data_IF_912155168959
#
_entry.id   IF_912155168959
#
_cell.length_a   1.000
_cell.length_b   1.000
_cell.length_c   1.000
_cell.angle_alpha   90.00
_cell.angle_beta   90.00
_cell.angle_gamma   90.00
#
_symmetry.space_group_name_H-M   'P 1'
#
loop_
_entity.id
_entity.type
_entity.pdbx_description
1 polymer ?
#
# COMPACT_ATOMS: atom_id res chain seq x y z
N UNK A 1 -32.15 -54.47 34.93
CA UNK A 1 -32.44 -53.53 35.67
C UNK A 1 -33.37 -53.26 34.70
N UNK A 2 -34.72 -52.14 34.93
CA UNK A 2 -36.04 -51.63 34.68
C UNK A 2 -35.74 -50.19 34.79
N UNK A 3 -36.52 -50.12 33.75
CA UNK A 3 -36.49 -48.43 33.10
C UNK A 3 -37.50 -47.53 33.83
N UNK A 4 -37.20 -46.53 33.96
CA UNK A 4 -38.59 -44.88 34.44
C UNK A 4 -38.99 -44.23 33.09
N UNK A 5 -39.94 -44.46 32.84
CA UNK A 5 -40.82 -43.57 32.30
C UNK A 5 -41.49 -42.74 32.98
N UNK A 6 -41.67 -41.83 32.87
CA UNK A 6 -42.63 -40.61 32.56
C UNK A 6 -44.23 -40.66 33.76
N UNK A 7 -44.19 -38.94 34.07
CA UNK A 7 -45.52 -38.85 33.96
C UNK A 7 -45.15 -36.76 34.63
N UNK A 8 -46.05 -36.16 33.76
CA UNK A 8 -46.71 -34.87 33.20
C UNK A 8 -47.46 -34.43 34.81
N UNK A 9 -47.12 -33.34 35.60
CA UNK A 9 -48.26 -32.74 36.53
C UNK A 9 -47.90 -31.07 36.10
N UNK A 10 -48.85 -30.46 35.72
CA UNK A 10 -49.00 -28.77 35.54
C UNK A 10 -49.41 -28.15 36.73
N UNK A 11 -49.46 -26.79 36.76
CA UNK A 11 -50.06 -25.74 37.84
C UNK A 11 -49.10 -24.87 38.65
N UNK A 12 -49.48 -23.96 38.47
CA UNK A 12 -49.03 -23.10 40.00
C UNK A 12 -48.87 -21.90 39.57
N UNK A 13 -49.97 -20.66 39.17
CA UNK A 13 -49.53 -19.57 38.94
C UNK A 13 -49.42 -18.84 40.69
N UNK A 14 -48.50 -18.04 40.74
CA UNK A 14 -48.02 -17.34 42.06
C UNK A 14 -48.00 -15.99 41.79
N UNK A 15 -48.70 -14.63 41.58
CA UNK A 15 -48.51 -13.70 41.44
C UNK A 15 -47.35 -13.17 42.89
N UNK A 16 -46.33 -12.06 42.77
CA UNK A 16 -45.80 -11.37 43.91
C UNK A 16 -45.64 -10.21 43.31
N UNK A 17 -46.60 -9.60 43.94
CA UNK A 17 -46.59 -7.77 43.64
C UNK A 17 -45.26 -7.63 44.48
N UNK A 18 -44.17 -6.87 43.89
CA UNK A 18 -43.27 -6.12 44.06
C UNK A 18 -43.35 -4.47 44.47
N UNK A 19 -43.32 -4.42 45.70
CA UNK A 19 -43.38 -2.77 46.11
C UNK A 19 -42.05 -1.85 45.66
N UNK A 20 -42.71 -0.67 44.71
CA UNK A 20 -41.56 -0.11 44.41
C UNK A 20 -41.17 0.88 45.19
N UNK A 21 -39.74 0.57 45.44
CA UNK A 21 -39.09 2.14 45.90
C UNK A 21 -38.76 3.37 45.06
N UNK A 22 -38.60 4.16 45.36
CA UNK A 22 -38.45 5.27 44.36
C UNK A 22 -36.79 5.30 44.99
N UNK A 23 -36.06 4.76 43.82
CA UNK A 23 -34.40 4.83 42.59
C UNK A 23 -34.81 6.33 42.46
N UNK A 24 -33.94 6.86 43.57
CA UNK A 24 -33.69 8.48 43.03
C UNK A 24 -32.57 8.24 42.00
N UNK A 25 -32.98 8.85 41.16
CA UNK A 25 -32.04 8.76 39.44
C UNK A 25 -30.07 10.00 40.04
N UNK A 26 -29.83 9.33 40.32
CA UNK A 26 -28.61 9.81 40.41
C UNK A 26 -27.84 9.75 38.68
N UNK A 27 -27.56 11.26 38.51
CA UNK A 27 -27.72 11.50 36.90
C UNK A 27 -26.44 11.11 36.49
N UNK A 28 -26.20 10.50 35.51
CA UNK A 28 -24.36 9.90 36.01
C UNK A 28 -23.95 11.15 35.31
N UNK A 29 -22.97 11.60 35.57
CA UNK A 29 -22.09 12.89 34.98
C UNK A 29 -21.76 11.74 33.79
N UNK A 30 -21.61 13.05 32.25
CA UNK A 30 -21.76 12.57 31.36
C UNK A 30 -20.14 11.88 30.97
N UNK A 31 -20.16 10.61 30.10
CA UNK A 31 -19.23 9.73 30.10
C UNK A 31 -18.50 10.75 29.11
N UNK A 32 -17.27 11.26 29.78
CA UNK A 32 -16.15 11.30 28.91
C UNK A 32 -16.32 10.11 27.89
N UNK A 33 -16.12 10.43 26.43
CA UNK A 33 -15.76 9.07 25.94
C UNK A 33 -14.52 9.09 25.72
N UNK A 34 -13.83 7.29 26.70
CA UNK A 34 -13.21 7.14 26.26
C UNK A 34 -12.19 6.88 25.01
N UNK A 35 -10.99 7.40 25.20
CA UNK A 35 -10.16 7.92 23.66
C UNK A 35 -10.12 5.93 23.11
N UNK A 36 -10.60 6.19 21.90
CA UNK A 36 -10.15 5.12 21.04
C UNK A 36 -9.52 4.25 21.25
N UNK A 37 -9.51 2.85 21.75
CA UNK A 37 -8.23 1.99 21.59
C UNK A 37 -7.62 2.12 20.22
N UNK A 38 -6.10 2.01 20.52
CA UNK A 38 -4.83 2.26 19.33
C UNK A 38 -5.17 0.71 18.55
N UNK A 39 -5.19 0.88 17.38
CA UNK A 39 -4.62 0.38 16.39
C UNK A 39 -3.83 -0.51 16.43
N UNK A 40 -3.48 -1.74 15.72
CA UNK A 40 -2.36 -3.00 15.71
C UNK A 40 -1.08 -2.09 14.77
N UNK A 41 -1.34 -1.38 14.65
CA UNK A 41 -0.06 -0.77 13.53
C UNK A 41 0.70 0.29 14.87
N UNK A 42 -0.60 1.11 15.16
CA UNK A 42 -0.42 1.73 16.49
C UNK A 42 0.44 1.55 17.83
N UNK A 43 -0.35 0.47 17.98
CA UNK A 43 0.77 -0.13 18.98
C UNK A 43 2.06 -0.64 19.16
N UNK A 44 2.51 -0.28 17.99
CA UNK A 44 4.26 -0.80 17.69
C UNK A 44 4.71 0.41 17.91
N UNK A 45 4.30 2.10 17.75
CA UNK A 45 4.88 3.13 17.00
C UNK A 45 5.43 3.51 18.82
N UNK A 46 5.28 3.17 19.90
CA UNK A 46 5.69 3.19 20.44
C UNK A 46 6.79 2.52 21.20
N UNK A 47 7.35 1.53 20.32
CA UNK A 47 8.58 0.61 20.75
C UNK A 47 9.93 1.38 20.44
N UNK A 48 11.15 0.81 20.85
CA UNK A 48 12.35 1.77 20.42
C UNK A 48 12.67 1.65 19.03
N UNK A 49 12.35 0.95 18.16
CA UNK A 49 13.14 0.84 17.12
C UNK A 49 12.36 1.83 15.87
N UNK A 50 11.01 1.70 16.23
CA UNK A 50 9.95 3.09 15.56
C UNK A 50 10.72 4.69 16.34
N UNK A 51 11.05 4.49 17.58
CA UNK A 51 11.46 5.99 17.87
C UNK A 51 12.89 6.45 17.44
N UNK A 52 13.64 4.98 17.46
CA UNK A 52 14.70 5.15 17.13
C UNK A 52 14.86 5.60 15.62
N UNK A 53 13.89 5.08 14.44
CA UNK A 53 14.28 5.63 13.02
C UNK A 53 13.63 7.22 12.96
N UNK A 54 12.28 6.86 13.57
CA UNK A 54 12.17 8.59 13.95
C UNK A 54 12.76 9.70 14.05
N UNK A 55 14.00 9.23 15.76
CA UNK A 55 14.88 10.20 16.15
C UNK A 55 15.86 10.26 15.40
N UNK A 56 16.53 9.49 14.45
CA UNK A 56 17.83 9.27 13.67
C UNK A 56 16.96 10.03 12.05
N UNK A 57 16.23 9.81 11.85
CA UNK A 57 15.77 9.99 10.54
C UNK A 57 15.16 11.82 10.19
N UNK A 58 15.31 12.22 11.72
CA UNK A 58 14.57 13.80 11.98
C UNK A 58 13.28 13.81 12.30
N UNK A 59 12.54 12.85 11.80
CA UNK A 59 10.97 12.55 11.75
C UNK A 59 10.37 12.97 12.71
N UNK A 60 10.68 13.05 14.23
CA UNK A 60 10.21 12.20 15.54
C UNK A 60 9.48 14.21 15.41
N UNK A 61 9.64 15.30 15.30
CA UNK A 61 8.68 15.94 15.46
C UNK A 61 7.97 16.29 14.21
N UNK A 62 7.25 15.26 13.80
CA UNK A 62 6.36 15.42 12.36
C UNK A 62 4.83 15.13 13.56
N UNK A 63 4.70 14.01 14.25
CA UNK A 63 3.39 14.10 14.84
C UNK A 63 3.15 15.37 15.79
N UNK A 64 3.84 15.55 16.58
CA UNK A 64 3.57 16.48 17.93
C UNK A 64 3.33 17.84 17.13
N UNK A 65 4.11 18.28 15.56
CA UNK A 65 3.79 19.60 15.22
C UNK A 65 2.26 19.20 14.50
N UNK A 66 2.20 18.55 14.17
CA UNK A 66 0.51 17.67 13.26
C UNK A 66 -0.72 18.06 14.57
N UNK A 67 -0.35 17.75 15.57
CA UNK A 67 -1.12 17.55 16.72
C UNK A 67 -1.21 18.97 16.98
N UNK A 68 -0.60 20.18 17.52
CA UNK A 68 -0.29 21.55 17.39
C UNK A 68 -1.04 22.14 16.17
N UNK A 69 -0.98 21.65 15.10
CA UNK A 69 -2.01 21.97 14.23
C UNK A 69 -3.19 22.28 14.47
N UNK A 70 -3.56 20.77 14.46
CA UNK A 70 -4.93 20.74 14.34
C UNK A 70 -5.53 21.06 16.09
N UNK A 71 -5.05 21.19 17.23
CA UNK A 71 -5.14 22.36 18.65
C UNK A 71 -5.46 23.64 18.33
N UNK A 72 -5.42 24.07 17.06
CA UNK A 72 -5.72 25.51 16.47
C UNK A 72 -6.33 25.81 15.35
N UNK A 73 -7.05 24.82 15.14
CA UNK A 73 -8.37 24.34 14.21
C UNK A 73 -9.44 24.68 14.75
N UNK A 74 -10.32 25.90 14.34
CA UNK A 74 -11.79 26.30 15.40
C UNK A 74 -12.53 25.80 14.35
N UNK A 75 -12.30 24.81 13.39
CA UNK A 75 -13.63 24.52 12.13
C UNK A 75 -13.21 23.33 12.11
N UNK A 76 -14.05 22.66 11.41
CA UNK A 76 -14.17 21.37 9.97
C UNK A 76 -12.74 21.75 9.08
N UNK A 77 -13.69 22.64 8.62
CA UNK A 77 -12.92 23.42 7.33
C UNK A 77 -11.04 23.87 7.49
N UNK A 78 -10.67 24.20 8.80
CA UNK A 78 -9.39 24.56 9.00
C UNK A 78 -9.04 22.91 9.51
N UNK A 79 -9.40 22.13 9.96
CA UNK A 79 -8.81 21.31 10.51
C UNK A 79 -8.84 20.05 9.26
N UNK A 80 -9.46 20.35 8.22
CA UNK A 80 -9.83 19.36 6.90
C UNK A 80 -8.31 20.28 6.11
N UNK A 81 -7.73 21.43 5.97
CA UNK A 81 -7.20 22.28 5.71
C UNK A 81 -5.74 22.08 6.34
N UNK A 82 -5.67 21.44 7.39
CA UNK A 82 -4.41 21.19 8.50
C UNK A 82 -4.22 19.91 7.76
N UNK A 83 -4.62 18.55 8.17
CA UNK A 83 -4.81 17.79 7.70
C UNK A 83 -3.99 17.53 6.20
N UNK A 84 -4.98 18.05 4.69
CA UNK A 84 -4.16 17.83 3.08
C UNK A 84 -3.03 18.28 3.58
N UNK A 85 -2.40 19.92 4.37
CA UNK A 85 -1.26 20.77 4.23
C UNK A 85 -0.31 19.83 4.79
N UNK A 86 -0.49 19.05 6.07
CA UNK A 86 0.37 18.93 6.76
C UNK A 86 1.17 16.96 6.37
N UNK A 87 0.01 16.38 5.58
CA UNK A 87 0.02 15.22 5.05
C UNK A 87 0.77 15.68 4.12
N UNK A 88 0.57 16.33 3.13
CA UNK A 88 1.18 16.62 1.33
C UNK A 88 2.70 16.81 2.20
N UNK A 89 2.72 17.56 3.16
CA UNK A 89 4.21 17.97 4.11
C UNK A 89 4.73 16.81 4.40
N UNK A 90 4.58 15.78 4.52
CA UNK A 90 5.01 14.69 5.40
C UNK A 90 5.39 13.64 3.86
N UNK A 91 4.81 13.80 2.76
CA UNK A 91 5.09 13.39 1.79
C UNK A 91 6.54 13.77 0.76
N UNK A 92 6.32 15.26 0.50
CA UNK A 92 7.55 15.73 0.09
C UNK A 92 8.44 15.86 0.57
N UNK A 93 8.27 16.08 2.43
CA UNK A 93 9.94 16.10 3.20
C UNK A 93 10.57 14.80 2.80
N UNK A 94 9.85 13.52 2.48
CA UNK A 94 10.24 11.89 3.10
C UNK A 94 10.94 11.89 1.34
N UNK A 95 10.09 12.28 -0.02
CA UNK A 95 10.66 12.02 -1.33
C UNK A 95 12.13 13.17 -1.18
N UNK A 96 11.78 14.69 -0.71
CA UNK A 96 13.46 15.33 -0.62
C UNK A 96 14.33 14.90 0.51
N UNK A 97 13.70 14.34 1.05
CA UNK A 97 15.05 13.28 2.32
C UNK A 97 15.46 12.20 1.27
N UNK A 98 15.13 11.59 0.68
CA UNK A 98 15.32 10.84 -0.08
C UNK A 98 16.77 10.98 -1.53
N UNK A 99 15.76 11.91 -2.17
CA UNK A 99 16.37 12.39 -3.16
C UNK A 99 17.65 13.25 -2.78
N UNK A 100 18.26 13.76 -1.98
CA UNK A 100 19.36 14.57 -1.40
C UNK A 100 18.98 15.84 -1.38
N UNK A 101 17.86 16.78 -1.17
CA UNK A 101 17.43 17.57 -0.72
C UNK A 101 17.32 18.33 0.03
N UNK A 102 17.23 19.30 0.92
CA UNK A 102 16.96 19.78 2.00
C UNK A 102 17.94 19.33 3.15
N UNK A 103 17.61 19.80 4.18
CA UNK A 103 19.06 19.70 5.62
C UNK A 103 18.86 18.25 5.59
N UNK A 104 19.95 17.83 5.76
CA UNK A 104 20.39 16.15 6.54
C UNK A 104 20.41 16.53 8.22
N UNK A 105 19.18 15.98 8.36
CA UNK A 105 18.49 16.01 10.28
C UNK A 105 18.83 14.34 10.21
N UNK A 106 19.58 14.02 11.10
CA UNK A 106 20.28 13.14 11.33
C UNK A 106 20.67 12.15 11.05
N UNK A 107 21.27 11.02 11.49
CA UNK A 107 22.39 10.13 10.63
C UNK A 107 21.86 8.53 10.23
N UNK A 108 20.82 8.72 9.75
CA UNK A 108 19.90 7.25 9.01
C UNK A 108 20.25 7.51 7.97
N UNK A 109 20.05 6.19 7.19
CA UNK A 109 20.59 6.69 5.50
C UNK A 109 19.47 6.99 4.71
N UNK A 110 19.84 8.25 4.05
CA UNK A 110 18.64 9.27 3.34
C UNK A 110 17.38 8.27 2.98
N UNK A 111 18.04 6.92 1.87
CA UNK A 111 16.95 6.45 1.22
C UNK A 111 16.09 5.49 1.72
N UNK A 112 15.88 5.67 2.81
CA UNK A 112 14.84 4.88 3.73
C UNK A 112 13.49 5.39 3.30
N UNK A 113 12.61 4.06 3.75
CA UNK A 113 11.20 4.76 3.36
C UNK A 113 10.50 4.36 4.79
N UNK A 114 10.97 3.95 5.76
CA UNK A 114 10.76 4.26 7.08
C UNK A 114 9.89 5.33 7.68
N UNK A 115 10.81 6.36 8.44
CA UNK A 115 10.53 7.65 8.05
C UNK A 115 9.27 8.03 8.04
N UNK A 116 8.97 7.68 6.35
CA UNK A 116 7.71 8.42 5.93
C UNK A 116 6.31 7.29 7.29
N UNK A 117 6.55 6.05 7.16
CA UNK A 117 5.78 5.27 7.49
C UNK A 117 5.14 5.90 9.26
N UNK A 118 6.23 5.71 9.46
CA UNK A 118 6.21 6.01 10.87
C UNK A 118 5.57 7.27 11.83
N UNK A 119 5.97 8.24 11.09
CA UNK A 119 5.91 9.31 11.22
C UNK A 119 4.07 9.74 10.41
N UNK A 120 3.69 8.98 9.70
CA UNK A 120 2.29 9.36 9.18
C UNK A 120 1.46 8.20 10.60
N UNK A 121 1.94 7.41 11.14
CA UNK A 121 1.07 6.56 11.83
C UNK A 121 0.88 7.20 13.20
N UNK A 122 2.32 8.24 13.28
CA UNK A 122 2.04 8.72 14.23
C UNK A 122 0.58 10.03 14.07
N UNK A 123 0.87 10.60 13.34
CA UNK A 123 -0.08 11.70 12.78
C UNK A 123 -1.96 10.61 12.50
N UNK A 124 -1.93 9.66 12.12
CA UNK A 124 -2.91 8.71 12.39
C UNK A 124 -3.44 9.02 13.50
N UNK A 125 -2.45 8.60 14.89
CA UNK A 125 -2.79 8.57 16.11
C UNK A 125 -3.34 9.62 16.56
N UNK A 126 -2.40 10.92 16.54
CA UNK A 126 -3.26 11.81 16.98
C UNK A 126 -4.48 12.34 16.15
N UNK A 127 -4.64 12.19 15.07
CA UNK A 127 -5.88 12.47 14.58
C UNK A 127 -7.32 11.85 14.84
N UNK A 128 -6.62 10.42 14.95
CA UNK A 128 -7.70 9.64 15.82
C UNK A 128 -8.18 10.01 17.32
N UNK A 129 -7.21 10.31 18.14
CA UNK A 129 -7.12 10.70 19.36
C UNK A 129 -7.94 12.00 20.17
N UNK A 130 -7.71 13.08 18.92
CA UNK A 130 -7.59 14.43 18.89
C UNK A 130 -9.38 14.90 19.06
N UNK A 131 -9.74 15.50 20.30
CA UNK A 131 -10.98 16.19 20.25
C UNK A 131 -10.95 17.59 20.37
N UNK A 132 -11.77 18.23 19.27
CA UNK A 132 -12.02 19.51 18.83
C UNK A 132 -13.09 20.47 19.76
N UNK A 133 -12.05 21.77 20.03
CA UNK A 133 -13.84 22.55 20.88
C UNK A 133 -14.69 22.98 20.25
N UNK A 134 -14.95 22.02 18.46
CA UNK A 134 -16.23 22.19 18.16
C UNK A 134 -16.30 20.73 17.76
N UNK A 135 -18.08 20.62 17.39
CA UNK A 135 -18.07 19.53 16.82
C UNK A 135 -17.49 18.36 15.75
N UNK A 136 -17.03 17.45 15.84
CA UNK A 136 -16.34 16.60 15.07
C UNK A 136 -17.39 15.44 15.06
N UNK A 137 -18.08 14.80 14.15
CA UNK A 137 -18.71 13.34 14.23
C UNK A 137 -17.85 12.46 13.78
N UNK A 138 -18.47 11.48 13.85
CA UNK A 138 -17.18 10.26 13.22
C UNK A 138 -17.04 9.88 11.89
N UNK A 139 -18.11 10.50 10.98
CA UNK A 139 -18.12 10.51 9.21
C UNK A 139 -17.07 11.66 9.25
N UNK A 140 -17.00 12.61 9.92
CA UNK A 140 -15.81 13.46 9.89
C UNK A 140 -14.79 13.41 9.92
N UNK A 141 -14.69 12.54 10.81
CA UNK A 141 -13.29 12.44 11.19
C UNK A 141 -12.83 11.00 10.68
N UNK A 142 -13.69 10.31 10.07
CA UNK A 142 -13.34 9.51 9.13
C UNK A 142 -12.70 9.98 7.58
N UNK A 143 -13.39 11.02 7.27
CA UNK A 143 -13.15 11.86 5.90
C UNK A 143 -11.67 12.21 6.42
N UNK A 144 -11.13 13.23 7.43
CA UNK A 144 -9.88 13.54 7.57
C UNK A 144 -9.06 12.50 7.56
N UNK A 145 -9.37 11.49 8.57
CA UNK A 145 -8.10 10.19 8.48
C UNK A 145 -7.83 9.72 6.71
N UNK A 146 -9.15 9.32 5.72
CA UNK A 146 -9.00 9.21 4.73
C UNK A 146 -8.10 10.41 3.69
N UNK A 147 -8.76 11.61 3.93
CA UNK A 147 -7.36 12.76 3.78
C UNK A 147 -6.08 12.86 3.55
N UNK A 148 -5.63 12.57 4.92
CA UNK A 148 -4.53 12.27 5.54
C UNK A 148 -3.58 11.25 5.07
N UNK A 149 -4.58 9.95 4.90
CA UNK A 149 -4.02 8.68 4.24
C UNK A 149 -3.42 8.89 3.01
N UNK A 150 -4.52 9.40 1.71
CA UNK A 150 -4.00 9.94 0.39
C UNK A 150 -3.08 11.19 0.49
N UNK A 151 -2.68 12.05 0.92
CA UNK A 151 -2.37 13.38 0.84
C UNK A 151 -0.40 12.79 1.49
N UNK A 152 -0.35 12.06 2.61
CA UNK A 152 0.80 11.46 3.13
C UNK A 152 1.46 10.24 2.45
N UNK A 153 0.45 9.79 1.74
CA UNK A 153 0.71 8.44 0.80
C UNK A 153 1.53 8.74 -1.06
N UNK A 154 1.26 10.38 -1.10
CA UNK A 154 1.26 10.90 -2.80
C UNK A 154 0.73 10.65 -3.79
N UNK A 155 -0.43 10.14 -3.20
CA UNK A 155 -1.94 9.80 -3.80
C UNK A 155 -2.52 11.13 -4.34
N UNK A 156 -2.42 12.14 -3.70
CA UNK A 156 -2.76 13.42 -4.00
C UNK A 156 -1.89 14.30 -4.73
N UNK A 157 -0.36 13.75 -4.66
CA UNK A 157 0.80 14.45 -5.24
C UNK A 157 1.24 14.50 -6.67
N UNK A 158 0.38 13.69 -7.09
CA UNK A 158 0.75 13.01 -8.63
C UNK A 158 0.84 14.20 -9.71
N UNK A 159 1.76 14.42 -10.19
CA UNK A 159 1.70 16.34 -10.69
C UNK A 159 2.34 15.96 -12.51
N UNK A 160 1.46 15.00 -13.23
CA UNK A 160 1.66 14.61 -14.56
C UNK A 160 1.97 16.10 -15.35
N UNK A 161 2.79 16.10 -16.05
CA UNK A 161 3.29 17.37 -16.97
C UNK A 161 2.06 16.63 -18.19
N UNK A 162 2.14 18.05 -18.59
CA UNK A 162 1.48 18.28 -20.26
C UNK A 162 1.68 17.36 -20.69
N UNK A 163 1.12 16.63 -21.41
CA UNK A 163 2.17 15.28 -22.47
C UNK A 163 1.58 16.00 -23.81
N UNK A 164 2.41 14.64 -24.61
CA UNK A 164 2.42 15.27 -26.30
C UNK A 164 0.95 14.48 -26.49
N UNK A 165 -0.31 13.96 -25.61
CA UNK A 165 -1.57 14.16 -26.01
C UNK A 165 -2.46 14.87 -26.07
N UNK A 166 -1.96 16.11 -24.89
CA UNK A 166 -2.51 17.32 -24.61
C UNK A 166 -2.46 18.09 -25.79
N UNK A 167 -1.82 18.42 -26.76
CA UNK A 167 -1.96 19.77 -27.75
C UNK A 167 -1.49 18.91 -29.34
N UNK A 168 -2.14 19.33 -30.30
CA UNK A 168 -2.16 19.63 -31.61
C UNK A 168 -1.37 20.14 -32.17
N UNK A 169 -0.53 19.02 -33.21
CA UNK A 169 -0.19 19.44 -34.41
C UNK A 169 1.44 19.81 -33.93
N UNK A 170 1.99 19.66 -32.91
CA UNK A 170 3.65 19.79 -32.93
C UNK A 170 4.76 18.85 -33.15
N UNK A 171 5.83 18.38 -33.95
CA UNK A 171 6.73 17.76 -34.11
C UNK A 171 7.68 17.50 -32.97
N UNK A 172 7.64 18.10 -31.92
CA UNK A 172 8.78 18.11 -30.63
C UNK A 172 8.29 16.82 -29.77
N UNK A 173 9.64 15.77 -29.44
CA UNK A 173 9.73 14.76 -28.36
C UNK A 173 8.62 15.42 -26.92
N UNK A 174 7.74 14.92 -26.61
CA UNK A 174 6.79 15.28 -25.82
C UNK A 174 7.36 14.06 -24.22
N UNK A 175 7.38 15.11 -23.04
CA UNK A 175 7.52 14.14 -22.02
C UNK A 175 6.48 12.72 -21.64
N UNK A 176 7.13 11.91 -21.51
CA UNK A 176 6.68 10.15 -21.15
C UNK A 176 5.77 10.63 -19.64
N UNK A 177 5.03 9.65 -19.81
CA UNK A 177 4.47 9.90 -18.11
C UNK A 177 4.31 8.55 -17.43
N UNK A 178 5.00 8.46 -17.07
CA UNK A 178 5.08 7.47 -15.97
C UNK A 178 4.53 7.23 -14.42
N UNK A 179 3.48 6.39 -14.31
CA UNK A 179 3.00 5.97 -12.98
C UNK A 179 3.64 4.66 -12.05
N UNK A 180 4.28 5.37 -11.11
CA UNK A 180 4.45 4.06 -9.93
C UNK A 180 4.35 3.84 -8.77
N UNK A 181 3.85 2.76 -8.50
CA UNK A 181 3.12 2.38 -7.20
C UNK A 181 4.57 1.65 -6.19
N UNK A 182 4.64 1.83 -4.64
CA UNK A 182 4.73 0.95 -3.92
C UNK A 182 4.14 0.65 -3.01
N UNK A 183 4.51 -0.02 -1.57
CA UNK A 183 4.09 -0.63 -0.08
C UNK A 183 4.47 0.20 0.55
N UNK A 184 4.04 0.12 1.90
CA UNK A 184 4.39 0.51 3.40
C UNK A 184 5.22 -0.27 3.76
N UNK A 185 6.01 -0.81 4.91
CA UNK A 185 6.40 -1.62 5.43
C UNK A 185 5.46 -2.30 6.22
N UNK A 186 5.62 -3.97 6.21
CA UNK A 186 4.73 -4.89 6.69
C UNK A 186 6.01 -6.32 7.40
N UNK A 187 4.95 -7.32 7.63
CA UNK A 187 5.61 -7.89 8.75
C UNK A 187 6.30 -7.99 9.78
N UNK A 188 5.87 -6.44 10.40
CA UNK A 188 6.45 -5.77 11.61
C UNK A 188 6.53 -6.28 12.73
N UNK A 189 5.77 -7.19 13.18
CA UNK A 189 5.57 -8.41 14.25
C UNK A 189 7.05 -9.26 13.67
N UNK A 190 7.24 -9.63 13.06
CA UNK A 190 8.71 -10.51 12.59
C UNK A 190 10.10 -9.88 12.57
N UNK A 191 9.65 -8.75 11.88
CA UNK A 191 11.12 -7.80 12.31
C UNK A 191 10.82 -6.47 12.20
N UNK A 192 10.20 -5.59 13.24
CA UNK A 192 10.13 -4.27 12.94
C UNK A 192 11.26 -3.38 12.20
N UNK A 193 12.64 -4.11 12.57
CA UNK A 193 13.30 -3.30 11.65
C UNK A 193 12.89 -2.78 10.01
N UNK A 194 11.90 -4.00 9.52
CA UNK A 194 11.61 -4.22 8.28
C UNK A 194 11.24 -3.01 7.41
N UNK A 195 12.10 -2.86 6.06
CA UNK A 195 11.87 -1.46 5.24
C UNK A 195 11.24 -2.42 3.85
N UNK A 196 10.14 -1.64 3.31
CA UNK A 196 9.91 -2.25 1.95
C UNK A 196 10.58 -1.18 0.79
N UNK A 197 10.98 -2.08 0.07
CA UNK A 197 12.41 -1.94 -1.21
C UNK A 197 11.20 -1.08 -1.95
N UNK A 198 9.94 -1.58 -2.25
CA UNK A 198 9.20 -0.98 -3.29
C UNK A 198 8.79 0.61 -2.95
N UNK A 199 8.31 0.61 -1.43
CA UNK A 199 8.24 2.14 -0.80
C UNK A 199 9.67 2.89 -1.01
N UNK A 200 11.01 2.10 -1.05
CA UNK A 200 11.99 3.26 -1.22
C UNK A 200 12.04 3.69 -2.88
N UNK A 201 11.67 2.67 -3.84
CA UNK A 201 11.76 3.03 -4.88
C UNK A 201 10.77 4.37 -5.39
N UNK A 202 9.42 4.12 -5.00
CA UNK A 202 8.57 5.42 -5.17
C UNK A 202 9.53 6.54 -4.90
N UNK A 203 9.54 6.74 -3.27
CA UNK A 203 10.35 7.90 -2.95
C UNK A 203 11.09 8.29 -3.76
N UNK A 204 12.47 7.30 -3.84
CA UNK A 204 13.33 7.58 -5.14
C UNK A 204 13.67 8.01 -6.62
N UNK A 205 11.89 7.92 -6.63
CA UNK A 205 11.66 7.93 -7.88
C UNK A 205 10.68 8.60 -8.31
N UNK A 206 9.70 9.46 -7.45
CA UNK A 206 8.99 10.15 -7.51
C UNK A 206 9.57 11.64 -7.31
N UNK A 207 9.07 13.09 -8.75
CA UNK A 207 9.36 14.00 -8.95
C UNK A 207 10.68 13.90 -9.81
N UNK A 208 11.78 12.96 -10.12
CA UNK A 208 12.21 12.17 -11.14
C UNK A 208 11.81 12.51 -12.62
N UNK A 209 13.30 12.70 -13.64
CA UNK A 209 12.96 12.42 -15.17
C UNK A 209 14.23 11.32 -15.08
N UNK A 210 13.37 10.29 -16.32
CA UNK A 210 14.52 9.19 -16.89
C UNK A 210 14.71 9.79 -18.19
N UNK A 211 16.18 10.02 -19.06
CA UNK A 211 16.41 10.48 -20.46
C UNK A 211 16.61 9.20 -21.15
N UNK A 212 15.38 8.84 -22.36
CA UNK A 212 14.95 8.02 -22.83
C UNK A 212 15.44 8.33 -24.26
N UNK A 213 15.56 7.48 -25.24
CA UNK A 213 16.08 7.71 -26.54
C UNK A 213 15.10 8.62 -27.48
N UNK A 214 13.50 8.21 -26.59
CA UNK A 214 12.66 8.84 -27.75
C UNK A 214 12.23 10.05 -26.91
N UNK A 215 13.09 10.86 -25.48
CA UNK A 215 12.55 11.91 -24.98
C UNK A 215 12.58 11.69 -23.29
N UNK A 216 12.76 12.40 -22.97
CA UNK A 216 12.64 12.74 -21.04
C UNK A 216 11.18 11.84 -20.95
N UNK A 217 10.89 11.16 -19.42
CA UNK A 217 10.05 10.80 -19.11
C UNK A 217 10.18 10.75 -17.76
N UNK A 218 9.20 11.40 -17.43
CA UNK A 218 8.52 11.75 -15.95
C UNK A 218 7.87 10.44 -15.14
N UNK A 219 8.53 10.59 -14.01
CA UNK A 219 7.89 9.13 -13.12
C UNK A 219 7.08 10.11 -11.69
N UNK A 220 5.76 9.97 -11.99
CA UNK A 220 5.05 10.80 -10.28
C UNK A 220 4.74 8.85 -10.04
N UNK A 221 5.04 9.07 -8.14
CA UNK A 221 4.72 7.57 -7.77
C UNK A 221 3.55 8.17 -6.52
N UNK A 222 2.93 6.98 -5.94
CA UNK A 222 2.31 6.69 -4.83
C UNK A 222 2.33 5.36 -3.66
N UNK A 223 2.47 5.44 -2.87
CA UNK A 223 2.77 4.32 -1.87
C UNK A 223 1.03 3.92 -1.60
N UNK A 224 0.80 2.60 -1.22
CA UNK A 224 -0.21 1.88 -0.59
C UNK A 224 -0.23 1.09 1.11
N UNK A 225 -1.25 0.86 1.40
CA UNK A 225 -1.26 0.62 3.31
C UNK A 225 -0.90 -1.10 3.13
N UNK A 226 -0.75 -1.74 3.39
CA UNK A 226 -0.49 -3.01 3.63
C UNK A 226 -1.89 -3.15 4.40
N UNK A 227 -3.16 -3.30 4.25
CA UNK A 227 -4.32 -3.69 4.86
C UNK A 227 -5.50 -3.87 4.13
N UNK A 228 -6.09 -4.76 3.98
CA UNK A 228 -7.02 -5.57 3.22
C UNK A 228 -7.97 -4.24 3.30
N UNK A 229 -8.64 -3.90 4.52
CA UNK A 229 -9.91 -3.36 4.42
C UNK A 229 -9.66 -1.78 2.92
N UNK A 230 -8.48 -1.24 3.44
CA UNK A 230 -8.34 -0.33 2.57
C UNK A 230 -8.33 -0.56 0.45
N UNK A 231 -8.05 -1.90 0.52
CA UNK A 231 -8.02 -2.25 -0.56
C UNK A 231 -9.53 -2.87 -0.91
N UNK A 232 -10.73 -3.13 0.29
CA UNK A 232 -12.16 -3.36 -0.40
C UNK A 232 -12.97 -2.25 -0.15
N UNK A 233 -11.86 -1.77 0.07
CA UNK A 233 -12.63 0.31 0.25
C UNK A 233 -12.56 0.79 -1.19
N UNK A 234 -11.71 -0.08 -2.08
CA UNK A 234 -11.98 0.70 -3.29
C UNK A 234 -10.70 1.34 -3.57
N UNK A 235 -8.96 2.44 -2.48
CA UNK A 235 -7.79 2.37 -2.64
C UNK A 235 -7.09 2.71 -3.82
N UNK A 236 -7.87 1.45 -4.42
CA UNK A 236 -6.16 1.32 -5.84
C UNK A 236 -7.19 2.06 -6.94
N UNK A 237 -8.31 2.01 -7.03
CA UNK A 237 -8.85 2.69 -8.21
C UNK A 237 -9.27 4.43 -7.85
N UNK A 238 -9.37 4.36 -6.51
CA UNK A 238 -9.80 6.19 -5.95
C UNK A 238 -8.41 6.80 -6.57
N UNK A 239 -7.09 6.27 -6.03
CA UNK A 239 -6.03 6.44 -6.49
C UNK A 239 -5.72 6.59 -8.20
N UNK A 240 -5.61 5.52 -8.86
CA UNK A 240 -5.35 5.47 -9.86
C UNK A 240 -6.02 5.99 -10.81
N UNK A 241 -7.23 6.07 -11.08
CA UNK A 241 -8.75 5.64 -12.22
C UNK A 241 -8.39 7.13 -12.89
N UNK A 242 -7.90 8.41 -12.19
CA UNK A 242 -7.77 9.68 -12.91
C UNK A 242 -6.52 9.84 -13.64
N UNK A 243 -5.23 8.80 -13.33
CA UNK A 243 -4.19 9.05 -14.19
C UNK A 243 -4.02 8.19 -15.09
N UNK A 244 -4.76 6.88 -15.04
CA UNK A 244 -4.06 6.07 -16.09
C UNK A 244 -4.45 6.39 -17.69
N UNK A 245 -6.14 7.08 -17.65
CA UNK A 245 -5.78 7.30 -19.31
C UNK A 245 -4.81 8.67 -19.54
N UNK A 246 -3.83 9.24 -18.80
CA UNK A 246 -3.30 10.32 -18.71
C UNK A 246 -1.71 9.66 -18.63
N UNK A 247 -1.40 8.69 -18.78
CA UNK A 247 0.20 8.03 -18.28
C UNK A 247 0.38 7.48 -19.46
N UNK A 248 1.52 6.92 -20.22
CA UNK A 248 2.19 6.10 -21.15
C UNK A 248 2.77 5.18 -20.98
N UNK A 249 2.55 4.97 -18.92
CA UNK A 249 3.35 3.53 -19.01
C UNK A 249 2.84 3.68 -17.39
N UNK A 250 2.32 2.54 -16.83
CA UNK A 250 2.24 2.20 -15.39
C UNK A 250 2.56 1.15 -14.76
N UNK A 251 3.46 1.06 -13.67
CA UNK A 251 3.84 0.01 -13.45
C UNK A 251 3.94 -0.13 -11.46
N UNK A 252 3.23 -1.37 -11.05
CA UNK A 252 2.88 -1.82 -9.84
C UNK A 252 4.20 -2.07 -9.26
N UNK A 253 4.81 -1.87 -7.85
CA UNK A 253 6.47 -2.53 -7.40
C UNK A 253 5.57 -3.22 -6.29
N UNK A 254 6.53 -3.90 -5.78
CA UNK A 254 6.18 -4.84 -4.43
C UNK A 254 7.35 -5.58 -4.27
N UNK A 255 7.92 -5.79 -2.62
CA UNK A 255 8.68 -6.87 -2.51
C UNK A 255 8.47 -8.30 -2.84
N UNK A 256 9.46 -8.81 -3.26
CA UNK A 256 9.27 -10.35 -3.89
C UNK A 256 9.90 -11.11 -3.12
N UNK A 257 11.01 -11.74 -3.24
CA UNK A 257 11.97 -13.19 -2.85
C UNK A 257 13.11 -12.33 -2.66
N UNK A 258 13.98 -13.00 -2.22
CA UNK A 258 16.00 -13.10 -2.16
C UNK A 258 16.59 -12.61 -3.43
N UNK A 259 16.85 -12.07 -4.00
CA UNK A 259 17.83 -12.03 -5.10
C UNK A 259 17.90 -11.67 -6.52
N UNK A 260 16.35 -11.49 -6.71
CA UNK A 260 15.53 -11.28 -7.96
C UNK A 260 15.02 -10.40 -8.34
N UNK A 261 14.66 -9.75 -9.29
CA UNK A 261 13.35 -9.21 -9.55
C UNK A 261 12.49 -10.21 -10.65
N UNK A 262 11.08 -10.09 -10.58
CA UNK A 262 10.40 -10.74 -11.55
C UNK A 262 9.14 -9.76 -11.82
N UNK A 263 8.92 -10.30 -13.21
CA UNK A 263 8.11 -9.36 -14.04
C UNK A 263 7.18 -10.39 -14.28
N UNK A 264 5.95 -9.88 -13.65
CA UNK A 264 4.44 -11.07 -13.50
C UNK A 264 4.07 -10.72 -14.34
N UNK A 265 3.75 -12.11 -15.22
CA UNK A 265 2.83 -11.92 -16.01
C UNK A 265 1.13 -12.07 -15.77
N UNK A 266 1.40 -13.06 -15.24
CA UNK A 266 -0.53 -12.95 -14.52
C UNK A 266 -0.71 -12.91 -13.19
N UNK A 267 -2.16 -12.08 -12.73
CA UNK A 267 -2.10 -11.68 -11.26
C UNK A 267 -3.71 -12.58 -10.85
N UNK A 268 -3.73 -12.76 -10.34
CA UNK A 268 -5.06 -13.74 -9.83
C UNK A 268 -5.87 -12.84 -8.83
N UNK A 269 -7.10 -13.36 -8.74
CA UNK A 269 -8.20 -12.74 -8.09
C UNK A 269 -8.40 -13.21 -6.66
N UNK A 270 -7.37 -13.72 -6.18
CA UNK A 270 -7.63 -14.56 -4.47
C UNK A 270 -6.58 -13.96 -3.66
N UNK A 271 -7.53 -13.74 -2.25
CA UNK A 271 -6.86 -13.68 -1.41
C UNK A 271 -6.60 -15.09 -0.41
N UNK A 272 -5.26 -15.09 -0.01
CA UNK A 272 -4.53 -16.94 0.15
C UNK A 272 -4.58 -16.32 2.06
N UNK A 273 -5.42 -15.61 2.76
CA UNK A 273 -4.88 -15.63 3.99
C UNK A 273 -4.03 -15.22 5.14
N UNK A 274 -3.31 -14.82 4.53
CA UNK A 274 -1.69 -13.65 5.00
C UNK A 274 -2.00 -12.98 5.70
N UNK A 275 -1.97 -12.54 7.28
CA UNK A 275 -2.12 -11.26 8.01
C UNK A 275 -1.75 -9.66 7.37
N UNK A 276 -2.38 -8.51 7.40
CA UNK A 276 -2.00 -7.60 7.41
C UNK A 276 -1.45 -7.15 8.28
N UNK A 277 -0.96 -5.82 7.95
CA UNK A 277 -0.78 -5.24 9.49
C UNK A 277 -1.36 -4.40 10.52
N UNK A 278 -2.58 -5.03 10.21
CA UNK A 278 -3.72 -4.63 11.16
C UNK A 278 -4.01 -6.13 11.48
N UNK A 279 -3.04 -7.14 11.51
CA UNK A 279 -3.25 -8.78 12.09
C UNK A 279 -4.40 -8.80 11.43
N UNK A 280 -5.33 -8.79 10.63
CA UNK A 280 -6.44 -9.06 9.68
C UNK A 280 -6.09 -9.99 8.41
N UNK A 281 -6.64 -11.36 8.46
CA UNK A 281 -6.41 -12.67 7.61
C UNK A 281 -7.74 -12.05 7.07
N UNK A 282 -7.54 -12.65 5.83
CA UNK A 282 -8.78 -12.70 4.25
C UNK A 282 -8.74 -13.79 3.31
N UNK A 283 -9.55 -14.97 3.37
CA UNK A 283 -9.45 -15.95 2.65
C UNK A 283 -10.50 -16.10 1.66
N UNK A 284 -10.78 -15.30 0.41
CA UNK A 284 -11.72 -15.07 -0.27
C UNK A 284 -11.21 -14.74 -1.57
N UNK A 285 -12.33 -14.58 -2.82
CA UNK A 285 -12.47 -14.12 -4.08
C UNK A 285 -12.01 -12.26 -3.42
N UNK A 286 -10.89 -11.77 -4.55
CA UNK A 286 -10.79 -9.97 -4.55
C UNK A 286 -11.73 -9.49 -4.71
N UNK A 287 -12.53 -8.52 -3.73
CA UNK A 287 -13.77 -7.78 -3.90
C UNK A 287 -14.03 -6.68 -4.54
N UNK A 288 -14.03 -6.68 -5.78
CA UNK A 288 -14.45 -5.86 -6.97
C UNK A 288 -15.47 -5.05 -6.74
N UNK A 289 -16.24 -3.93 -6.94
CA UNK A 289 -17.04 -3.39 -7.49
C UNK A 289 -18.07 -3.66 -8.61
N UNK A 290 -17.70 -4.17 -9.21
CA UNK A 290 -18.76 -5.37 -10.37
C UNK A 290 -18.24 -6.70 -10.57
N UNK A 291 -18.69 -7.37 -9.39
CA UNK A 291 -18.60 -8.95 -9.14
C UNK A 291 -18.60 -10.02 -10.38
N UNK A 292 -19.65 -9.14 -11.09
CA UNK A 292 -20.06 -10.22 -12.23
C UNK A 292 -19.52 -10.42 -13.64
N UNK A 293 -18.98 -9.17 -13.71
CA UNK A 293 -18.38 -9.08 -14.80
C UNK A 293 -16.80 -9.52 -14.69
N UNK A 294 -16.20 -9.91 -12.95
CA UNK A 294 -14.89 -9.97 -12.81
C UNK A 294 -14.10 -11.54 -13.63
N UNK A 295 -12.89 -11.33 -14.02
CA UNK A 295 -12.18 -12.27 -14.30
C UNK A 295 -11.33 -12.76 -13.67
N UNK A 296 -10.72 -14.31 -13.77
CA UNK A 296 -10.13 -14.76 -12.25
C UNK A 296 -8.56 -14.29 -12.77
N UNK A 297 -8.34 -13.97 -14.01
CA UNK A 297 -6.97 -13.64 -14.07
C UNK A 297 -6.68 -12.25 -15.02
N UNK A 298 -5.50 -11.87 -14.52
CA UNK A 298 -5.31 -9.99 -15.30
C UNK A 298 -3.80 -9.77 -15.33
N UNK A 299 -3.73 -10.21 -17.20
CA UNK A 299 -2.22 -10.26 -17.66
C UNK A 299 -1.83 -8.81 -17.45
N UNK A 300 -0.36 -8.90 -17.74
CA UNK A 300 0.94 -7.90 -17.43
C UNK A 300 0.32 -7.14 -19.59
N UNK A 301 0.91 -5.37 -19.83
CA UNK A 301 0.80 -5.22 -20.72
C UNK A 301 2.43 -4.57 -20.79
N UNK A 302 2.97 -4.86 -19.71
CA UNK A 302 4.59 -4.52 -19.91
C UNK A 302 5.57 -5.01 -20.89
N UNK A 303 6.59 -4.61 -21.29
CA UNK A 303 7.29 -5.39 -22.53
C UNK A 303 8.29 -6.00 -21.99
N UNK A 304 8.06 -7.32 -21.02
CA UNK A 304 8.75 -8.26 -20.24
C UNK A 304 10.05 -8.79 -20.91
N UNK A 305 9.81 -9.06 -22.29
CA UNK A 305 10.77 -9.46 -23.06
C UNK A 305 11.63 -8.68 -23.19
N UNK A 306 11.38 -6.89 -23.61
CA UNK A 306 12.64 -6.21 -23.52
C UNK A 306 13.43 -6.37 -22.23
N UNK A 307 12.71 -6.14 -21.05
CA UNK A 307 12.98 -5.97 -19.86
C UNK A 307 14.12 -7.25 -19.23
N UNK A 308 13.56 -8.12 -19.17
CA UNK A 308 14.58 -9.17 -19.49
C UNK A 308 15.49 -9.91 -19.69
N UNK A 309 15.88 -9.48 -20.98
CA UNK A 309 16.92 -9.17 -22.17
C UNK A 309 17.94 -7.88 -21.66
N UNK A 310 17.69 -7.23 -20.95
CA UNK A 310 18.50 -5.72 -20.89
C UNK A 310 19.12 -6.08 -19.27
N UNK A 311 20.22 -5.66 -19.47
CA UNK A 311 21.11 -5.61 -18.53
C UNK A 311 21.10 -4.08 -17.58
N UNK A 312 19.95 -4.65 -16.52
CA UNK A 312 19.32 -3.33 -15.97
C UNK A 312 20.10 -3.27 -14.31
N UNK A 313 20.95 -4.23 -14.24
CA UNK A 313 21.56 -3.89 -12.73
C UNK A 313 22.28 -5.52 -12.23
N UNK A 314 22.51 -5.41 -10.96
CA UNK A 314 23.13 -6.38 -10.01
C UNK A 314 22.28 -7.78 -10.03
N UNK A 315 20.42 -7.76 -9.78
CA UNK A 315 20.01 -8.98 -9.69
C UNK A 315 19.86 -9.41 -11.00
N UNK A 316 19.40 -10.63 -11.22
CA UNK A 316 18.82 -11.00 -12.57
C UNK A 316 17.20 -10.82 -12.62
N UNK A 317 16.62 -10.59 -13.79
CA UNK A 317 15.40 -10.32 -13.80
C UNK A 317 14.38 -11.03 -14.63
N UNK A 318 13.44 -11.87 -14.07
CA UNK A 318 13.20 -13.06 -14.49
C UNK A 318 11.66 -12.74 -14.82
N UNK A 319 11.34 -13.14 -16.42
CA UNK A 319 9.87 -13.25 -16.88
C UNK A 319 8.96 -14.33 -15.87
N UNK A 320 8.08 -13.99 -14.64
CA UNK A 320 7.27 -15.37 -14.01
C UNK A 320 5.94 -15.21 -14.36
N UNK A 321 6.11 -16.68 -14.82
CA UNK A 321 4.85 -16.89 -15.39
C UNK A 321 4.24 -17.89 -14.38
N UNK A 322 4.10 -18.49 -13.71
CA UNK A 322 4.04 -19.64 -12.68
C UNK A 322 2.98 -19.09 -11.85
N UNK A 323 1.70 -19.61 -12.10
CA UNK A 323 0.64 -19.45 -11.29
C UNK A 323 0.02 -20.81 -10.82
N UNK A 324 -0.90 -20.41 -9.45
CA UNK A 324 -1.40 -21.39 -8.74
C UNK A 324 -3.06 -21.75 -8.91
N UNK A 325 -3.86 -22.61 -9.64
CA UNK A 325 -4.85 -22.63 -10.16
C UNK A 325 -5.75 -23.49 -10.03
N UNK A 326 -7.19 -23.37 -9.84
CA UNK A 326 -8.27 -24.77 -9.79
C UNK A 326 -8.26 -24.80 -11.17
N UNK A 327 -8.34 -25.96 -12.38
CA UNK A 327 -8.66 -26.17 -13.11
C UNK A 327 -10.26 -26.36 -13.56
N UNK A 328 -10.57 -25.92 -14.99
CA UNK A 328 -11.79 -26.26 -15.10
C UNK A 328 -12.44 -27.31 -14.57
N UNK A 329 -14.06 -27.71 -14.16
CA UNK A 329 -14.30 -28.55 -13.34
C UNK A 329 -13.17 -29.29 -12.36
N UNK A 330 -12.23 -28.86 -12.19
CA UNK A 330 -11.41 -29.56 -10.91
C UNK A 330 -11.93 -28.55 -9.52
N UNK A 331 -11.28 -29.26 -8.66
CA UNK A 331 -11.50 -29.08 -6.67
C UNK A 331 -10.41 -28.65 -6.27
N UNK A 332 -9.41 -29.19 -6.84
CA UNK A 332 -7.87 -28.86 -6.04
C UNK A 332 -7.06 -28.11 -7.02
N UNK A 333 -6.35 -27.27 -5.94
CA UNK A 333 -5.50 -26.44 -6.50
C UNK A 333 -4.03 -27.12 -7.09
N UNK A 334 -3.58 -26.62 -8.78
CA UNK A 334 -2.60 -27.25 -8.91
C UNK A 334 -1.00 -25.60 -9.64
N UNK A 335 -0.03 -25.98 -9.70
CA UNK A 335 0.86 -24.90 -9.97
C UNK A 335 0.92 -24.95 -11.47
N UNK A 336 0.91 -24.50 -12.22
CA UNK A 336 0.96 -24.30 -13.82
C UNK A 336 1.63 -22.87 -14.05
N UNK A 337 3.61 -23.92 -14.41
CA UNK A 337 4.22 -22.97 -15.05
C UNK A 337 4.42 -21.89 -15.70
N UNK A 338 3.53 -21.66 -17.07
CA UNK A 338 3.18 -21.29 -18.36
C UNK A 338 2.21 -20.48 -17.95
N UNK A 339 1.53 -19.98 -16.94
CA UNK A 339 0.42 -19.47 -16.90
C UNK A 339 -0.65 -20.15 -16.97
N UNK A 340 -2.23 -19.64 -16.45
CA UNK A 340 -3.19 -20.24 -15.96
C UNK A 340 -4.47 -20.81 -17.26
N UNK A 341 -4.59 -21.89 -17.41
CA UNK A 341 -5.75 -22.90 -18.70
C UNK A 341 -6.99 -21.96 -18.32
N UNK A 342 -7.88 -21.92 -19.34
CA UNK A 342 -9.01 -21.56 -19.99
C UNK A 342 -9.90 -22.02 -18.74
N UNK A 343 -10.83 -20.93 -18.18
CA UNK A 343 -11.69 -21.35 -17.48
C UNK A 343 -11.67 -21.88 -15.68
N UNK A 344 -10.18 -21.78 -15.40
CA UNK A 344 -9.58 -21.68 -14.31
C UNK A 344 -10.25 -20.97 -12.97
N UNK A 345 -9.87 -21.01 -12.16
CA UNK A 345 -10.13 -20.12 -10.90
C UNK A 345 -8.99 -19.94 -10.04
N UNK A 346 -8.91 -18.97 -9.95
CA UNK A 346 -7.30 -18.09 -9.24
C UNK A 346 -7.10 -18.96 -7.80
N UNK A 347 -5.85 -19.03 -7.59
CA UNK A 347 -5.64 -19.47 -6.11
C UNK A 347 -4.10 -18.30 -5.93
N UNK A 348 -3.63 -18.24 -6.82
CA UNK A 348 -1.95 -17.41 -6.60
C UNK A 348 -1.75 -16.79 -8.41
N UNK A 349 -1.38 -15.75 -8.55
CA UNK A 349 -0.95 -15.19 -9.82
C UNK A 349 0.52 -15.40 -9.24
N UNK A 350 1.46 -14.84 -10.33
CA UNK A 350 3.06 -15.51 -9.99
C UNK A 350 3.41 -14.32 -8.80
N UNK A 351 2.74 -13.37 -8.30
CA UNK A 351 2.81 -12.38 -7.38
C UNK A 351 1.86 -13.12 -5.93
N UNK A 352 1.57 -14.34 -6.29
CA UNK A 352 1.51 -15.12 -4.43
C UNK A 352 0.01 -14.40 -4.47
N UNK A 353 -0.68 -14.91 -3.71
CA UNK A 353 -2.24 -14.39 -2.97
C UNK A 353 -2.10 -13.12 -2.19
N UNK A 354 -1.06 -12.88 -1.91
CA UNK A 354 -1.28 -11.46 -1.10
C UNK A 354 -1.29 -10.02 -2.02
N UNK A 355 -1.60 -8.79 -0.70
CA UNK A 355 -1.56 -7.45 -1.11
C UNK A 355 -0.89 -7.27 -2.79
N UNK A 356 0.32 -7.70 -2.58
CA UNK A 356 1.32 -7.53 -4.30
C UNK A 356 0.21 -8.14 -5.09
N UNK A 357 -0.01 -9.30 -5.12
CA UNK A 357 -0.90 -9.73 -5.76
C UNK A 357 -2.10 -8.93 -6.07
N UNK A 358 -2.70 -8.45 -5.29
CA UNK A 358 -4.08 -7.78 -5.31
C UNK A 358 -4.03 -6.37 -5.75
N UNK A 359 -3.13 -5.78 -5.69
CA UNK A 359 -2.80 -3.77 -6.01
C UNK A 359 -2.43 -4.62 -7.93
N UNK A 360 -1.60 -5.37 -8.33
CA UNK A 360 -1.30 -5.65 -9.28
C UNK A 360 -2.73 -6.02 -10.35
N UNK A 361 -3.48 -7.12 -9.61
CA UNK A 361 -4.79 -7.40 -10.14
C UNK A 361 -6.12 -6.47 -10.30
N UNK A 362 -6.02 -5.36 -9.81
CA UNK A 362 -6.92 -4.40 -9.50
C UNK A 362 -6.55 -3.02 -10.36
N UNK A 363 -4.96 -3.48 -10.27
CA UNK A 363 -4.57 -2.00 -11.01
C UNK A 363 -4.74 -2.07 -12.56
N UNK A 364 -4.47 -3.40 -12.83
CA UNK A 364 -4.50 -4.37 -14.28
C UNK A 364 -5.65 -4.27 -14.63
N UNK A 365 -6.96 -4.80 -13.69
CA UNK A 365 -8.04 -5.04 -14.35
C UNK A 365 -8.69 -3.27 -14.12
N UNK A 366 -8.70 -2.40 -13.86
CA UNK A 366 -8.86 -0.73 -13.94
C UNK A 366 -8.68 -0.30 -15.41
N UNK A 367 -7.44 -0.75 -15.45
CA UNK A 367 -6.88 -0.70 -16.79
C UNK A 367 -7.82 -0.97 -18.07
N UNK A 368 -7.87 -2.02 -18.31
CA UNK A 368 -8.91 -3.01 -18.63
C UNK A 368 -10.16 -2.50 -19.09
N UNK A 369 -10.69 -1.84 -17.34
CA UNK A 369 -12.38 -1.10 -17.83
C UNK A 369 -12.51 -0.21 -18.18
N UNK A 370 -10.87 0.39 -18.10
CA UNK A 370 -11.16 1.52 -18.96
C UNK A 370 -10.15 1.82 -20.67
N UNK A 371 -10.78 0.77 -20.94
CA UNK A 371 -10.42 0.21 -22.39
C UNK A 371 -8.89 0.80 -23.05
N UNK A 372 -7.96 0.60 -21.90
CA UNK A 372 -6.57 0.93 -21.95
C UNK A 372 -5.96 -0.18 -22.57
N UNK A 373 -5.99 -1.33 -22.17
CA UNK A 373 -5.45 -2.53 -22.41
C UNK A 373 -4.55 -2.58 -23.63
N UNK A 374 -4.98 -1.72 -24.82
CA UNK A 374 -3.98 -1.80 -26.38
C UNK A 374 -3.36 -0.69 -26.40
N UNK A 375 -3.31 0.20 -25.57
CA UNK A 375 -2.41 1.35 -25.19
C UNK A 375 -1.86 2.21 -24.29
N UNK A 376 -2.04 1.16 -23.19
CA UNK A 376 -1.43 1.65 -21.79
C UNK A 376 -0.76 0.12 -21.63
N UNK A 377 1.08 0.38 -21.58
CA UNK A 377 1.28 -0.94 -21.28
C UNK A 377 1.31 -0.73 -19.23
N UNK A 378 1.43 -1.81 -19.49
CA UNK A 378 1.45 -1.37 -17.63
C UNK A 378 1.22 -3.35 -16.84
N UNK A 379 1.63 -3.42 -15.51
CA UNK A 379 1.67 -4.28 -14.82
C UNK A 379 2.60 -4.40 -13.61
N UNK A 380 3.01 -5.38 -13.07
CA UNK A 380 3.89 -5.59 -11.83
C UNK A 380 4.86 -6.55 -11.98
N UNK A 381 5.79 -5.74 -10.86
CA UNK A 381 7.49 -6.18 -10.63
C UNK A 381 7.19 -6.23 -9.17
N UNK A 382 8.15 -7.54 -9.21
CA UNK A 382 8.94 -7.82 -7.61
C UNK A 382 10.13 -7.72 -7.20
N UNK A 383 10.48 -6.46 -6.79
CA UNK A 383 11.94 -6.36 -6.15
C UNK A 383 12.74 -7.62 -5.82
N UNK A 384 13.61 -7.80 -5.40
CA UNK A 384 14.18 -8.76 -4.39
C UNK A 384 14.09 -8.26 -3.04
N UNK A 385 14.01 -9.10 -1.87
CA UNK A 385 13.76 -8.53 -0.56
C UNK A 385 15.37 -7.55 -0.06
N UNK A 386 15.10 -6.76 1.37
CA UNK A 386 15.91 -6.24 1.69
C UNK A 386 16.63 -7.04 2.69
N UNK A 387 18.24 -7.41 2.76
CA UNK A 387 18.67 -8.08 3.87
C UNK A 387 19.76 -7.28 4.74
N UNK A 388 19.95 -7.47 5.74
CA UNK A 388 20.94 -7.38 6.99
C UNK A 388 21.75 -7.95 6.39
N UNK A 389 22.92 -7.16 6.59
CA UNK A 389 24.51 -8.29 7.27
C UNK A 389 24.42 -9.40 7.54
N UNK A 390 25.33 -10.14 7.55
CA UNK A 390 25.45 -11.70 8.08
C UNK A 390 25.22 -11.26 9.79
N UNK A 391 26.21 -10.31 9.99
CA UNK A 391 26.46 -10.00 11.90
C UNK A 391 25.10 -8.91 12.09
N UNK A 392 23.61 -8.98 11.36
CA UNK A 392 22.69 -7.99 11.95
C UNK A 392 21.23 -8.89 11.73
N UNK A 393 21.79 -9.99 11.66
CA UNK A 393 20.18 -10.44 11.27
C UNK A 393 19.37 -11.01 12.14
N UNK A 394 19.48 -11.26 13.62
CA UNK A 394 18.69 -11.17 14.48
C UNK A 394 17.86 -9.71 15.17
N UNK A 395 16.60 -10.14 15.04
CA UNK A 395 15.93 -8.80 14.98
C UNK A 395 16.40 -8.41 16.50
N UNK A 396 16.15 -9.66 17.74
CA UNK A 396 16.40 -9.10 19.00
C UNK A 396 17.78 -8.29 19.61
N UNK A 397 18.53 -8.37 18.62
CA UNK A 397 19.64 -7.73 18.99
C UNK A 397 20.57 -6.40 17.89
N UNK A 398 19.70 -6.93 16.94
CA UNK A 398 20.66 -6.14 15.66
C UNK A 398 20.25 -4.50 15.74
N UNK A 399 21.20 -3.89 15.11
CA UNK A 399 20.82 -2.55 14.60
C UNK A 399 20.25 -2.25 13.54
N UNK A 400 19.29 -1.11 13.28
CA UNK A 400 18.25 -0.96 12.69
C UNK A 400 18.59 -0.80 11.52
N UNK A 401 19.77 -0.07 10.84
CA UNK A 401 20.55 -0.71 9.37
C UNK A 401 22.31 -0.68 10.14
N UNK A 402 22.59 -1.07 8.77
CA UNK A 402 23.81 -1.43 8.42
C UNK A 402 24.37 -0.76 6.41
N UNK A 403 25.31 -1.21 6.63
CA UNK A 403 26.17 -0.79 5.23
C UNK A 403 25.67 -1.98 4.35
N UNK A 404 25.40 -3.38 4.78
CA UNK A 404 25.22 -4.28 3.50
C UNK A 404 23.65 -3.97 3.13
N UNK A 405 22.85 -3.45 4.26
CA UNK A 405 21.46 -3.21 4.19
C UNK A 405 21.00 -2.17 3.33
N UNK A 406 22.16 -0.96 3.59
CA UNK A 406 21.95 0.12 2.56
C UNK A 406 22.31 0.07 1.35
N UNK A 407 23.28 -0.76 1.14
CA UNK A 407 23.75 -0.81 -0.40
C UNK A 407 23.45 -1.62 -1.15
N UNK A 408 22.12 -2.71 -0.49
CA UNK A 408 20.95 -3.35 -1.40
C UNK A 408 19.94 -2.79 -1.74
N UNK A 409 19.24 -2.27 -0.79
CA UNK A 409 18.03 -0.77 -1.04
C UNK A 409 18.76 -0.11 -2.29
N UNK A 410 19.87 0.50 -2.16
CA UNK A 410 20.45 1.35 -3.44
C UNK A 410 20.56 0.65 -4.73
N UNK A 411 21.01 -0.38 -4.56
CA UNK A 411 21.02 -1.59 -5.78
C UNK A 411 19.71 -1.73 -6.45
N UNK A 412 18.91 -1.63 -5.58
CA UNK A 412 17.26 -2.42 -5.99
C UNK A 412 16.70 -1.03 -6.74
N UNK A 413 16.87 0.29 -6.10
CA UNK A 413 16.52 1.30 -6.42
C UNK A 413 16.91 1.25 -7.66
N UNK A 414 18.04 1.35 -7.93
CA UNK A 414 18.70 2.18 -9.10
C UNK A 414 18.44 0.76 -10.44
N UNK A 415 18.26 -0.33 -10.12
CA UNK A 415 17.48 -1.06 -11.08
C UNK A 415 16.50 -1.56 -10.85
N UNK A 416 15.18 -1.09 -10.60
CA UNK A 416 14.12 -0.58 -10.14
C UNK A 416 13.96 0.51 -11.69
N UNK A 417 14.87 1.48 -10.93
CA UNK A 417 14.86 2.61 -12.20
C UNK A 417 15.52 2.35 -13.65
N UNK A 418 16.11 1.65 -13.54
CA UNK A 418 16.86 0.84 -14.80
C UNK A 418 15.72 0.15 -15.76
N UNK A 419 14.88 -0.36 -15.11
CA UNK A 419 13.46 -1.41 -15.52
C UNK A 419 12.71 -0.73 -16.10
N UNK A 420 12.14 0.53 -15.36
CA UNK A 420 11.25 1.82 -15.44
C UNK A 420 11.97 2.39 -17.28
N UNK A 421 12.98 2.06 -17.05
CA UNK A 421 13.62 3.28 -18.03
C UNK A 421 14.01 1.87 -19.33
N UNK A 422 13.83 0.83 -19.23
CA UNK A 422 13.50 0.00 -20.17
C UNK A 422 12.63 -0.17 -20.74
N UNK A 423 11.47 -0.25 -20.24
CA UNK A 423 9.96 -0.33 -20.36
C UNK A 423 9.31 1.19 -20.82
N UNK A 424 9.65 2.06 -20.29
CA UNK A 424 9.11 2.90 -21.24
C UNK A 424 9.53 3.54 -22.62
N UNK A 425 11.31 3.11 -22.74
CA UNK A 425 11.63 3.10 -24.34
C UNK A 425 11.39 1.71 -25.10
N UNK A 426 10.94 0.77 -24.43
CA UNK A 426 10.05 -0.07 -25.70
C UNK A 426 9.29 0.38 -26.52
N UNK A 427 9.41 0.03 -27.85
CA UNK A 427 8.88 0.00 -29.12
C UNK A 427 7.43 -1.21 -28.57
N UNK A 428 6.26 0.08 -29.25
CA UNK A 428 5.01 -0.75 -29.36
C UNK A 428 4.35 -1.89 -29.44
N UNK A 429 5.46 -2.72 -30.83
CA UNK A 429 5.70 -4.05 -31.05
C UNK A 429 5.99 -4.96 -30.27
N UNK A 430 6.67 -4.55 -29.17
CA UNK A 430 7.35 -5.10 -28.36
C UNK A 430 6.53 -5.34 -26.72
N UNK A 431 5.63 -5.42 -27.21
CA UNK A 431 3.97 -5.14 -26.21
C UNK A 431 3.30 -6.56 -26.07
N UNK A 432 3.30 -7.32 -26.98
CA UNK A 432 2.64 -8.50 -27.22
C UNK A 432 2.49 -9.57 -26.34
#
# INVERSE_FOLDING_TARGET
MRPIRVRIGVLGLALVAGLAAPTTATAAAGAGGAAPAPTVEERRLDGEVPQEILRRSGFAAVAPAFARGLGRADSYREARAVVAREGAALWRRAVDRVQGRGPARGDLSRDDDRPLYWARLGMTRELRTWEPGFGLGERQRAALLTELERTSRGQADLRLPRGHRDGHGGHGKGVKRVLLTGFDPFTLDRDVRISNPSGAVALALDGTVIDTPDGPARVETAVFPVRWTDFAQGTVERALRPYLPRVDLFTTVSQGRVGRFDVERTNGAWRGGFPDNDNVSRTETVPVADPASQPQWTTTTLPYAAITAADTGRFPVYDNTAVTEIPAGGDEPVVRPDGPTPGSTAREGGGGNYLSNEIAYRATLLRDRLGLHGTLPGGHVHTPVLQFGTGNTDPATGAVTDPEFVRNRLDIVAQARAIVAVAVSAPGTDRG
#
